data_IF_340291854934
#
_entry.id   IF_340291854934
#
_cell.length_a   1.000
_cell.length_b   1.000
_cell.length_c   1.000
_cell.angle_alpha   90.00
_cell.angle_beta   90.00
_cell.angle_gamma   90.00
#
_symmetry.space_group_name_H-M   'P 1'
#
loop_
_entity.id
_entity.type
_entity.pdbx_description
1 polymer ?
#
# COMPACT_ATOMS: atom_id res chain seq x y z
N UNK A 1 62.92 -7.01 8.78
CA UNK A 1 63.97 -6.19 8.17
C UNK A 1 63.08 -4.46 7.53
N UNK A 2 63.32 -3.68 8.15
CA UNK A 2 62.99 -1.90 7.80
C UNK A 2 64.35 -2.13 6.86
N UNK A 3 64.33 -0.67 5.99
CA UNK A 3 63.68 0.52 6.52
C UNK A 3 63.44 1.50 5.30
N UNK A 4 62.56 2.72 6.22
CA UNK A 4 62.34 3.92 5.55
C UNK A 4 63.40 4.21 6.31
N UNK A 5 63.92 6.03 6.09
CA UNK A 5 63.04 7.00 5.72
C UNK A 5 63.62 8.23 4.84
N UNK A 6 62.84 9.54 5.16
CA UNK A 6 63.31 10.85 5.04
C UNK A 6 62.39 11.85 4.57
N UNK A 7 61.86 12.50 5.00
CA UNK A 7 61.63 13.30 5.81
C UNK A 7 62.81 14.70 5.04
N UNK A 8 61.84 15.97 5.02
CA UNK A 8 62.44 17.36 5.28
C UNK A 8 61.04 18.29 5.10
N UNK A 9 61.02 19.42 6.41
CA UNK A 9 60.34 20.37 6.98
C UNK A 9 59.91 21.62 6.61
N UNK A 10 59.65 22.40 6.88
CA UNK A 10 59.36 24.01 7.08
C UNK A 10 57.88 24.38 6.40
N UNK A 11 57.84 25.12 7.33
CA UNK A 11 57.14 26.37 8.36
C UNK A 11 56.27 27.09 8.86
N UNK A 12 55.91 27.48 9.62
CA UNK A 12 54.73 27.81 11.14
C UNK A 12 54.39 29.40 10.68
N UNK A 13 53.34 29.49 10.15
CA UNK A 13 52.78 31.19 10.44
C UNK A 13 51.26 31.43 11.25
N UNK A 14 51.46 31.37 12.49
CA UNK A 14 50.38 31.78 13.47
C UNK A 14 50.28 33.28 13.74
N UNK A 15 49.77 33.92 13.01
CA UNK A 15 48.74 34.90 14.33
C UNK A 15 47.40 36.00 13.60
N UNK A 16 46.59 36.73 14.55
CA UNK A 16 46.10 37.49 13.96
C UNK A 16 45.89 38.83 14.70
N UNK A 17 44.96 39.71 14.78
CA UNK A 17 44.08 40.41 14.17
C UNK A 17 43.87 41.89 13.98
N UNK A 18 43.14 42.64 13.57
CA UNK A 18 42.65 44.22 14.03
C UNK A 18 41.52 44.13 13.18
N UNK A 19 41.03 45.44 14.18
CA UNK A 19 39.82 46.06 14.44
C UNK A 19 39.44 47.77 14.20
N UNK A 20 38.06 47.91 13.51
CA UNK A 20 37.67 49.28 13.24
C UNK A 20 37.66 50.11 12.69
N UNK A 21 36.76 50.53 11.75
CA UNK A 21 35.73 52.22 12.19
C UNK A 21 34.56 51.67 11.86
N UNK A 22 33.49 51.83 12.73
CA UNK A 22 32.78 53.43 12.73
C UNK A 22 32.18 54.16 12.06
N UNK A 23 31.04 53.88 11.84
CA UNK A 23 30.01 55.23 10.97
C UNK A 23 28.97 54.97 11.41
N UNK A 24 28.30 56.26 11.99
CA UNK A 24 27.51 56.32 12.99
C UNK A 24 25.72 56.21 12.28
N UNK A 25 24.70 56.38 13.34
CA UNK A 25 23.40 55.99 12.85
C UNK A 25 22.68 57.07 12.15
N UNK A 26 21.64 57.41 11.31
CA UNK A 26 20.20 58.45 10.80
C UNK A 26 19.11 57.80 11.43
N UNK A 27 18.49 58.66 12.34
CA UNK A 27 16.90 58.56 12.62
C UNK A 27 16.71 59.21 11.93
N UNK A 28 15.10 59.27 12.14
CA UNK A 28 14.12 59.83 11.20
C UNK A 28 13.44 61.20 10.60
N UNK A 29 13.60 61.12 9.66
CA UNK A 29 12.36 62.40 9.08
C UNK A 29 10.99 62.40 8.55
N UNK A 30 9.89 62.60 9.37
CA UNK A 30 8.41 62.67 8.96
C UNK A 30 8.38 64.17 9.67
N UNK A 31 7.96 65.20 9.05
CA UNK A 31 6.40 65.40 8.79
C UNK A 31 6.27 66.33 7.67
N UNK A 32 4.39 65.71 7.00
CA UNK A 32 3.47 66.91 7.43
C UNK A 32 1.89 66.75 6.85
N UNK A 33 1.56 67.17 7.78
CA UNK A 33 -0.02 67.04 7.56
C UNK A 33 -0.32 68.21 6.72
N UNK A 34 -1.55 67.53 5.94
CA UNK A 34 -2.23 68.76 4.82
C UNK A 34 -3.81 68.62 4.82
N UNK A 35 -5.00 68.25 5.75
CA UNK A 35 -6.43 68.95 5.45
C UNK A 35 -6.36 70.07 6.27
N UNK A 36 -7.52 70.97 5.81
CA UNK A 36 -8.96 71.02 5.41
C UNK A 36 -9.16 71.49 4.53
N UNK A 37 -10.60 72.10 3.82
CA UNK A 37 -11.83 72.51 4.55
C UNK A 37 -12.75 72.27 3.53
N UNK A 38 -14.30 72.47 3.75
CA UNK A 38 -15.64 71.39 3.26
C UNK A 38 -16.26 71.82 1.79
N UNK A 39 -17.46 71.17 1.97
CA UNK A 39 -18.53 71.78 1.03
C UNK A 39 -19.77 70.77 1.41
N UNK A 40 -20.62 70.98 2.12
CA UNK A 40 -21.85 70.33 2.40
C UNK A 40 -22.79 71.68 2.11
N UNK A 41 -24.20 72.05 1.68
CA UNK A 41 -25.35 70.93 1.56
C UNK A 41 -25.89 70.72 0.52
N UNK A 42 -27.03 69.62 1.09
CA UNK A 42 -28.14 69.21 0.01
C UNK A 42 -28.84 68.02 0.05
N UNK A 43 -29.74 67.77 0.80
CA UNK A 43 -30.91 66.69 0.61
C UNK A 43 -30.91 65.00 0.63
N UNK A 44 -31.52 65.18 1.95
CA UNK A 44 -32.10 63.91 2.52
C UNK A 44 -33.47 63.77 2.46
N UNK A 45 -34.69 62.38 2.38
CA UNK A 45 -34.12 61.38 2.32
C UNK A 45 -35.34 60.80 1.45
N UNK A 46 -34.88 59.17 0.96
CA UNK A 46 -36.34 58.15 0.76
C UNK A 46 -35.60 56.94 1.23
N UNK A 47 -36.21 56.06 2.02
CA UNK A 47 -35.76 54.84 2.16
C UNK A 47 -36.41 53.88 0.85
N UNK A 48 -35.50 52.89 0.34
CA UNK A 48 -36.07 51.17 -0.04
C UNK A 48 -35.04 50.51 0.39
N UNK A 49 -35.56 49.79 1.18
CA UNK A 49 -34.88 48.25 1.67
C UNK A 49 -35.15 47.42 0.17
N UNK A 50 -34.37 47.32 -0.44
CA UNK A 50 -34.66 46.13 -1.57
C UNK A 50 -34.46 44.31 -0.83
N UNK A 51 -36.13 44.05 -0.54
CA UNK A 51 -35.74 42.27 -0.16
C UNK A 51 -35.83 41.89 -1.23
N UNK A 52 -35.60 40.40 -1.64
CA UNK A 52 -35.06 39.72 -2.52
C UNK A 52 -36.64 38.74 -2.80
N UNK A 53 -37.85 39.14 -3.44
CA UNK A 53 -38.65 38.20 -3.74
C UNK A 53 -38.42 36.98 -3.97
N UNK A 54 -39.42 36.12 -3.76
CA UNK A 54 -39.48 34.79 -3.63
C UNK A 54 -39.90 34.11 -5.23
N UNK A 55 -39.18 33.64 -5.67
CA UNK A 55 -39.33 32.95 -6.84
C UNK A 55 -39.80 31.38 -6.30
N UNK A 56 -41.37 31.46 -6.15
CA UNK A 56 -41.73 30.39 -6.50
C UNK A 56 -41.85 29.85 -7.78
N UNK A 57 -40.54 29.00 -7.97
CA UNK A 57 -40.06 28.37 -9.51
C UNK A 57 -40.44 26.86 -9.34
N UNK A 58 -41.83 26.09 -9.26
CA UNK A 58 -41.91 24.75 -9.91
C UNK A 58 -40.81 23.58 -9.69
N UNK A 59 -41.20 23.24 -8.88
CA UNK A 59 -40.67 21.80 -8.86
C UNK A 59 -41.51 20.82 -10.00
N UNK A 60 -40.62 20.86 -11.33
CA UNK A 60 -40.77 19.21 -12.00
C UNK A 60 -40.09 18.12 -11.49
N UNK A 61 -40.39 17.44 -11.18
CA UNK A 61 -39.93 16.51 -10.88
C UNK A 61 -39.67 15.63 -12.10
N UNK A 62 -38.60 15.55 -12.92
CA UNK A 62 -37.80 15.03 -14.28
C UNK A 62 -38.08 13.88 -14.21
N UNK A 63 -38.47 13.07 -14.91
CA UNK A 63 -38.48 11.42 -14.56
C UNK A 63 -37.51 10.48 -14.12
N UNK A 64 -37.60 9.86 -12.77
CA UNK A 64 -36.47 9.65 -12.18
C UNK A 64 -36.37 8.04 -13.28
N UNK A 65 -35.61 8.34 -13.88
CA UNK A 65 -35.06 7.39 -14.00
C UNK A 65 -34.87 6.13 -13.24
N UNK A 66 -35.03 4.84 -13.37
CA UNK A 66 -34.92 4.10 -11.74
C UNK A 66 -33.47 3.62 -12.63
N UNK A 67 -32.67 4.69 -11.52
CA UNK A 67 -31.16 4.24 -11.27
C UNK A 67 -30.95 3.13 -9.85
N UNK A 68 -30.29 2.19 -10.07
CA UNK A 68 -29.95 0.86 -9.46
C UNK A 68 -29.74 1.76 -8.38
N UNK A 69 -29.90 2.72 -7.25
CA UNK A 69 -29.73 3.41 -6.37
C UNK A 69 -30.54 2.07 -5.10
N UNK A 70 -30.25 0.83 -5.28
CA UNK A 70 -30.12 -0.49 -4.00
C UNK A 70 -30.15 0.92 -2.51
N UNK A 71 -31.18 0.48 -1.72
CA UNK A 71 -31.71 0.68 -0.83
C UNK A 71 -30.16 0.47 0.33
N UNK A 72 -29.96 1.35 1.60
CA UNK A 72 -29.11 1.40 2.49
C UNK A 72 -28.36 -0.71 2.56
N UNK A 73 -29.10 -1.06 2.37
CA UNK A 73 -29.01 -2.71 2.96
C UNK A 73 -28.05 -3.13 1.59
N UNK A 74 -28.51 -3.06 0.72
CA UNK A 74 -28.23 -3.42 -0.96
C UNK A 74 -26.54 -2.95 -0.68
N UNK A 75 -26.52 -1.52 -0.67
CA UNK A 75 -25.03 -0.70 -0.47
C UNK A 75 -24.24 -1.49 0.36
N UNK A 76 -24.79 -2.14 1.83
CA UNK A 76 -24.21 -2.84 2.92
C UNK A 76 -23.31 -3.69 2.42
N UNK A 77 -24.39 -4.88 1.76
CA UNK A 77 -24.27 -5.67 0.79
C UNK A 77 -22.71 -5.83 0.39
N UNK A 78 -22.72 -4.84 -1.13
CA UNK A 78 -21.86 -4.52 -1.35
C UNK A 78 -20.50 -4.01 -1.08
N UNK A 79 -20.70 -3.60 0.19
CA UNK A 79 -19.19 -3.15 0.58
C UNK A 79 -18.56 -4.11 1.48
N UNK A 80 -19.78 -5.24 1.86
CA UNK A 80 -18.90 -6.69 2.70
C UNK A 80 -18.78 -7.73 1.11
N UNK A 81 -18.69 -7.98 0.12
CA UNK A 81 -18.60 -7.99 -0.89
C UNK A 81 -17.09 -7.80 -1.56
N UNK A 82 -16.79 -6.38 -1.75
CA UNK A 82 -16.10 -5.60 -1.76
C UNK A 82 -14.90 -5.78 -0.48
N UNK A 83 -15.22 -5.66 0.64
CA UNK A 83 -13.86 -6.33 1.53
C UNK A 83 -13.49 -7.44 1.51
N UNK A 84 -13.94 -8.56 0.57
CA UNK A 84 -13.10 -9.81 0.50
C UNK A 84 -12.10 -9.95 -0.62
N UNK A 85 -12.20 -8.81 -1.31
CA UNK A 85 -11.35 -7.98 -2.30
C UNK A 85 -10.15 -7.54 -1.52
N UNK A 86 -10.33 -7.01 -0.34
CA UNK A 86 -9.63 -5.66 0.31
C UNK A 86 -8.68 -6.08 0.88
N UNK A 87 -6.95 -5.51 0.38
CA UNK A 87 -5.67 -6.36 1.38
C UNK A 87 -6.00 -6.28 3.02
N UNK A 88 -7.30 -5.33 3.52
CA UNK A 88 -7.61 -5.36 5.33
C UNK A 88 -7.98 -6.36 5.15
N UNK A 89 -8.86 -7.44 4.43
CA UNK A 89 -9.10 -8.57 4.76
C UNK A 89 -8.12 -9.66 4.76
N UNK A 90 -7.23 -9.75 3.39
CA UNK A 90 -6.25 -10.65 2.95
C UNK A 90 -5.21 -10.37 4.08
N UNK A 91 -4.56 -9.22 4.68
CA UNK A 91 -3.90 -8.95 5.03
C UNK A 91 -3.74 -10.28 7.17
N UNK A 92 -4.42 -9.66 7.34
CA UNK A 92 -5.04 -10.22 8.67
C UNK A 92 -5.35 -12.13 8.47
N UNK A 93 -5.74 -12.45 7.13
CA UNK A 93 -6.48 -13.77 6.48
C UNK A 93 -5.30 -14.51 6.99
N UNK A 94 -3.71 -14.06 6.10
CA UNK A 94 -2.93 -14.35 5.62
C UNK A 94 -1.55 -14.88 6.98
N UNK A 95 -1.84 -13.10 8.03
CA UNK A 95 -0.99 -13.59 8.97
C UNK A 95 -1.60 -14.76 10.19
N UNK A 96 -2.70 -15.01 9.89
CA UNK A 96 -3.40 -15.90 11.04
C UNK A 96 -3.07 -17.13 10.45
N UNK A 97 -3.40 -17.44 9.04
CA UNK A 97 -3.30 -18.89 8.38
C UNK A 97 -2.00 -19.18 8.28
N UNK A 98 -0.77 -18.13 8.33
CA UNK A 98 0.58 -18.29 8.60
C UNK A 98 0.70 -18.95 9.75
N UNK A 99 0.35 -18.48 11.08
CA UNK A 99 1.14 -18.57 12.15
C UNK A 99 0.36 -19.73 12.61
N UNK A 100 -0.91 -20.13 12.40
CA UNK A 100 -1.72 -21.11 13.00
C UNK A 100 -2.02 -22.39 11.95
N UNK A 101 -2.26 -22.30 11.05
CA UNK A 101 -2.63 -23.16 10.09
C UNK A 101 -1.78 -24.17 8.70
N UNK A 102 -1.00 -23.08 8.02
CA UNK A 102 -0.47 -23.58 6.47
C UNK A 102 1.09 -22.91 6.24
N UNK A 103 1.79 -22.61 7.06
CA UNK A 103 2.68 -21.43 6.99
C UNK A 103 3.66 -21.67 5.74
N UNK A 104 3.92 -22.73 5.08
CA UNK A 104 4.56 -22.76 4.01
C UNK A 104 3.30 -22.20 2.96
N UNK A 105 2.33 -22.98 3.04
CA UNK A 105 1.04 -22.82 1.44
C UNK A 105 0.95 -21.16 1.41
N UNK A 106 0.94 -20.62 2.66
CA UNK A 106 0.35 -19.02 2.88
C UNK A 106 1.90 -19.00 2.59
N UNK A 107 2.55 -18.80 2.60
CA UNK A 107 3.96 -17.43 2.46
C UNK A 107 4.12 -18.02 0.94
N UNK A 108 3.81 -19.13 -0.14
CA UNK A 108 3.63 -19.00 -1.64
C UNK A 108 2.61 -17.45 -1.81
N UNK A 109 1.26 -17.60 -1.03
CA UNK A 109 0.62 -16.63 -1.25
C UNK A 109 0.68 -15.24 -1.00
N UNK A 110 1.43 -15.07 0.34
CA UNK A 110 2.07 -13.53 0.23
C UNK A 110 3.25 -13.04 -0.80
N UNK A 111 4.01 -14.14 -1.19
CA UNK A 111 4.80 -13.68 -1.95
C UNK A 111 3.93 -12.87 -3.80
N UNK A 112 3.02 -13.79 -3.75
CA UNK A 112 2.68 -13.61 -5.28
C UNK A 112 1.53 -12.20 -4.83
N UNK A 113 1.02 -12.19 -3.58
CA UNK A 113 0.13 -10.76 -3.32
C UNK A 113 0.95 -9.76 -2.95
N UNK A 114 2.04 -9.57 -2.41
CA UNK A 114 2.54 -8.14 -2.41
C UNK A 114 3.18 -8.01 -3.41
N UNK A 115 3.46 -8.68 -4.42
CA UNK A 115 4.25 -8.54 -5.68
C UNK A 115 2.98 -7.81 -6.48
N UNK A 116 1.67 -8.93 -6.61
CA UNK A 116 0.85 -8.49 -7.20
C UNK A 116 0.16 -6.87 -6.25
N UNK A 117 0.12 -6.42 -5.47
CA UNK A 117 0.48 -5.15 -4.75
C UNK A 117 1.22 -3.96 -5.39
N UNK A 118 2.28 -4.47 -5.47
CA UNK A 118 3.57 -3.32 -5.67
C UNK A 118 3.22 -3.80 -7.27
N UNK A 119 2.61 -4.46 -8.05
CA UNK A 119 2.35 -4.39 -9.65
C UNK A 119 1.14 -3.36 -9.63
N UNK A 120 -0.29 -3.21 -8.79
CA UNK A 120 -1.21 -2.07 -8.88
C UNK A 120 -0.64 -0.83 -8.86
N UNK A 121 0.41 -0.78 -7.62
CA UNK A 121 0.72 0.95 -7.31
C UNK A 121 1.22 1.33 -8.42
N UNK A 122 2.09 0.69 -9.21
CA UNK A 122 2.89 0.70 -10.08
C UNK A 122 2.10 0.90 -11.49
N UNK A 123 1.14 0.07 -12.06
CA UNK A 123 0.29 0.63 -12.91
C UNK A 123 -0.79 1.92 -12.49
N UNK A 124 -0.63 1.89 -11.62
CA UNK A 124 -1.64 2.75 -11.50
C UNK A 124 -1.09 4.36 -11.39
N UNK A 125 0.38 4.63 -10.94
CA UNK A 125 1.69 5.21 -11.75
C UNK A 125 1.96 5.47 -13.23
N UNK A 126 1.15 4.11 -13.84
CA UNK A 126 1.73 4.41 -15.53
C UNK A 126 0.09 4.92 -16.06
N UNK A 127 -0.77 4.10 -15.42
CA UNK A 127 -2.30 4.59 -15.93
C UNK A 127 -2.66 5.97 -15.97
N UNK A 128 -2.41 6.89 -14.94
CA UNK A 128 -3.02 8.15 -14.45
C UNK A 128 -4.66 7.98 -14.37
N UNK A 129 -5.23 7.11 -15.18
CA UNK A 129 -6.78 7.00 -15.20
C UNK A 129 -7.85 7.37 -14.06
N UNK A 130 -8.38 8.20 -14.07
CA UNK A 130 -9.58 8.77 -12.97
C UNK A 130 -10.51 7.36 -12.70
N UNK A 131 -10.89 7.56 -11.38
CA UNK A 131 -12.47 7.06 -11.35
C UNK A 131 -13.52 7.46 -11.82
N UNK A 132 -14.62 6.35 -12.14
CA UNK A 132 -15.45 7.03 -12.76
C UNK A 132 -16.60 8.20 -11.75
N UNK A 133 -16.63 7.95 -10.64
CA UNK A 133 -17.35 8.93 -10.21
C UNK A 133 -15.86 10.72 -9.61
N UNK A 134 -15.12 10.48 -9.93
CA UNK A 134 -14.63 11.78 -9.70
C UNK A 134 -15.11 12.53 -11.57
N UNK A 135 -15.30 11.79 -12.22
CA UNK A 135 -15.19 12.55 -13.66
C UNK A 135 -16.51 12.88 -14.21
N UNK A 136 -17.91 11.88 -13.42
CA UNK A 136 -18.62 11.85 -14.04
C UNK A 136 -19.94 11.81 -12.90
N UNK A 137 -20.86 13.02 -12.94
CA UNK A 137 -21.09 13.71 -11.47
C UNK A 137 -22.99 12.53 -11.10
N UNK A 138 -22.91 12.07 -12.73
CA UNK A 138 -24.44 10.78 -12.38
C UNK A 138 -24.03 9.94 -11.60
N UNK A 139 -22.42 9.40 -11.48
CA UNK A 139 -21.81 8.23 -11.08
C UNK A 139 -21.40 8.40 -9.43
N UNK A 140 -22.45 8.36 -8.32
CA UNK A 140 -22.68 8.33 -7.06
C UNK A 140 -21.72 7.18 -6.73
N UNK A 141 -20.37 7.99 -5.70
CA UNK A 141 -19.16 7.32 -5.47
C UNK A 141 -19.67 6.51 -3.63
N UNK A 142 -19.90 5.91 -3.29
CA UNK A 142 -20.18 4.91 -2.30
C UNK A 142 -19.15 5.06 -1.20
N UNK A 143 -18.06 4.94 -2.27
CA UNK A 143 -16.69 4.96 -1.38
C UNK A 143 -15.79 5.91 -1.54
N UNK A 144 -15.14 6.45 -0.76
CA UNK A 144 -13.88 7.14 -0.99
C UNK A 144 -12.36 6.62 -1.44
N UNK A 145 -12.00 6.90 -2.63
CA UNK A 145 -10.68 6.48 -2.78
C UNK A 145 -9.64 7.88 -3.12
N UNK A 146 -8.34 7.87 -3.32
CA UNK A 146 -7.45 9.02 -3.28
C UNK A 146 -6.30 8.35 -4.38
N UNK A 147 -6.49 7.13 -4.57
CA UNK A 147 -4.99 6.53 -5.83
C UNK A 147 -6.02 6.52 -6.91
N UNK A 148 -5.52 6.71 -8.26
CA UNK A 148 -6.24 6.20 -9.43
C UNK A 148 -6.99 5.09 -9.77
N UNK A 149 -7.78 4.78 -10.40
CA UNK A 149 -8.88 3.97 -10.76
C UNK A 149 -8.11 2.25 -11.42
N UNK A 150 -6.99 2.96 -12.91
CA UNK A 150 -6.65 1.78 -13.26
C UNK A 150 -5.60 1.03 -12.98
N UNK A 151 -5.28 -0.45 -12.65
CA UNK A 151 -6.34 -0.87 -12.45
C UNK A 151 -7.03 -1.06 -11.17
N UNK A 152 -8.49 -1.84 -11.17
CA UNK A 152 -8.75 -2.29 -10.08
C UNK A 152 -7.70 -3.21 -8.60
N UNK A 153 -7.68 -2.95 -7.56
CA UNK A 153 -7.03 -3.77 -6.79
C UNK A 153 -7.63 -4.15 -6.01
N UNK A 154 -8.71 -4.51 -6.24
CA UNK A 154 -9.92 -5.52 -5.26
C UNK A 154 -10.21 -6.65 -6.65
N UNK A 155 -10.36 -6.17 -7.49
CA UNK A 155 -10.25 -7.07 -8.70
C UNK A 155 -8.80 -7.67 -9.24
N UNK A 156 -8.07 -7.33 -9.01
CA UNK A 156 -6.54 -7.79 -9.28
C UNK A 156 -6.08 -8.44 -7.98
N UNK A 157 -6.77 -8.11 -6.98
CA UNK A 157 -6.34 -9.25 -5.82
C UNK A 157 -7.14 -10.74 -5.60
N UNK A 158 -8.42 -10.61 -6.01
CA UNK A 158 -9.24 -11.64 -5.96
C UNK A 158 -8.92 -12.95 -6.61
N UNK A 159 -8.54 -13.41 -8.11
CA UNK A 159 -7.97 -14.11 -8.74
C UNK A 159 -6.55 -14.62 -8.06
N UNK A 160 -5.93 -13.44 -7.30
CA UNK A 160 -4.26 -13.76 -6.95
C UNK A 160 -4.79 -14.89 -5.57
N UNK A 161 -5.75 -14.21 -4.60
CA UNK A 161 -6.18 -15.00 -3.52
C UNK A 161 -6.57 -16.12 -3.59
N UNK A 162 -8.18 -16.21 -3.96
CA UNK A 162 -9.20 -16.98 -4.11
C UNK A 162 -9.03 -18.54 -5.02
N UNK A 163 -8.24 -17.51 -6.28
CA UNK A 163 -7.53 -18.56 -7.50
C UNK A 163 -6.74 -19.14 -7.39
N UNK A 164 -5.71 -18.39 -6.25
CA UNK A 164 -4.49 -19.37 -5.65
C UNK A 164 -5.25 -20.71 -4.65
N UNK A 165 -5.78 -20.16 -3.79
CA UNK A 165 -6.27 -21.33 -2.14
C UNK A 165 -6.98 -22.21 -3.59
N UNK A 166 -8.33 -22.18 -4.39
CA UNK A 166 -8.63 -22.72 -5.32
C UNK A 166 -7.35 -23.81 -6.40
N UNK A 167 -6.92 -23.52 -6.27
CA UNK A 167 -5.56 -24.21 -7.15
C UNK A 167 -4.82 -25.04 -6.54
N UNK A 168 -5.06 -25.34 -5.17
CA UNK A 168 -4.66 -26.05 -4.04
C UNK A 168 -5.56 -27.16 -3.83
N UNK A 169 -6.45 -27.30 -4.76
CA UNK A 169 -7.47 -28.74 -4.75
C UNK A 169 -8.12 -28.72 -5.98
N UNK A 170 -8.18 -30.17 -6.02
CA UNK A 170 -8.67 -30.84 -7.51
C UNK A 170 -10.35 -29.97 -7.30
N UNK A 171 -11.05 -30.35 -6.46
CA UNK A 171 -12.43 -30.25 -6.11
C UNK A 171 -12.81 -28.95 -6.75
N UNK A 172 -13.48 -29.13 -8.24
CA UNK A 172 -14.21 -28.17 -8.95
C UNK A 172 -15.34 -27.14 -8.48
N UNK A 173 -16.16 -27.56 -6.96
CA UNK A 173 -16.67 -26.97 -6.20
C UNK A 173 -16.28 -25.57 -5.39
N UNK A 174 -14.87 -25.78 -4.99
CA UNK A 174 -14.27 -24.94 -4.99
C UNK A 174 -13.59 -24.10 -5.69
N UNK A 175 -13.39 -24.36 -7.24
CA UNK A 175 -12.58 -23.38 -7.92
C UNK A 175 -13.88 -22.63 -8.88
N UNK A 176 -15.63 -22.94 -8.09
CA UNK A 176 -16.71 -22.71 -8.74
C UNK A 176 -17.42 -21.06 -7.50
N UNK A 177 -16.66 -21.70 -6.49
CA UNK A 177 -17.18 -20.91 -5.25
C UNK A 177 -15.54 -19.63 -5.30
N UNK A 178 -14.57 -19.71 -5.79
CA UNK A 178 -13.43 -18.98 -6.28
C UNK A 178 -14.13 -17.71 -7.83
N UNK A 179 -14.40 -18.73 -8.38
CA UNK A 179 -14.80 -18.05 -9.61
C UNK A 179 -15.90 -17.09 -9.07
N UNK A 180 -16.93 -17.77 -8.43
CA UNK A 180 -18.19 -16.57 -7.89
C UNK A 180 -17.87 -15.72 -7.20
N UNK A 181 -17.08 -15.53 -6.48
CA UNK A 181 -16.50 -14.51 -5.16
C UNK A 181 -15.80 -13.18 -6.15
N UNK A 182 -14.80 -14.19 -6.91
CA UNK A 182 -14.20 -13.02 -8.15
C UNK A 182 -15.14 -12.43 -8.71
N UNK A 183 -15.87 -12.93 -9.26
CA UNK A 183 -17.03 -12.14 -10.00
C UNK A 183 -17.70 -11.27 -9.16
N UNK A 184 -18.14 -11.28 -7.92
CA UNK A 184 -19.15 -10.55 -7.09
C UNK A 184 -18.54 -9.40 -6.63
N UNK A 185 -17.01 -9.74 -6.25
CA UNK A 185 -16.29 -8.27 -6.03
C UNK A 185 -15.91 -7.58 -7.03
N UNK A 186 -15.96 -8.12 -8.35
CA UNK A 186 -16.04 -7.10 -9.50
C UNK A 186 -16.66 -6.07 -9.93
N UNK A 187 -17.99 -6.73 -9.24
CA UNK A 187 -20.10 -6.50 -9.24
C UNK A 187 -19.58 -5.25 -8.71
N UNK A 188 -19.15 -5.50 -7.49
CA UNK A 188 -18.95 -4.66 -6.13
C UNK A 188 -18.51 -3.49 -6.41
N UNK A 189 -17.21 -3.30 -7.37
CA UNK A 189 -16.67 -2.27 -7.97
C UNK A 189 -17.08 -1.22 -8.54
N UNK A 190 -18.48 -2.07 -9.44
CA UNK A 190 -18.60 -1.07 -10.55
C UNK A 190 -20.03 -0.29 -9.87
N UNK A 191 -20.56 -1.52 -8.98
CA UNK A 191 -21.90 -1.07 -8.42
C UNK A 191 -21.73 -0.07 -7.12
N UNK A 192 -20.66 0.12 -6.73
CA UNK A 192 -19.85 1.07 -5.56
C UNK A 192 -19.63 2.51 -6.46
N UNK A 193 -19.48 2.77 -7.73
CA UNK A 193 -19.27 3.77 -8.62
C UNK A 193 -18.03 3.74 -8.68
N UNK A 194 -16.77 3.05 -7.85
CA UNK A 194 -15.65 3.41 -7.32
C UNK A 194 -14.37 3.28 -8.57
N UNK A 195 -14.84 2.27 -9.70
CA UNK A 195 -14.28 1.86 -11.07
C UNK A 195 -15.33 1.80 -11.82
N UNK A 196 -14.52 1.35 -13.00
CA UNK A 196 -15.33 1.51 -14.09
C UNK A 196 -15.38 -0.05 -14.35
N UNK A 197 -16.13 -0.45 -15.53
CA UNK A 197 -16.15 -1.92 -16.04
C UNK A 197 -14.45 -2.21 -16.46
N UNK A 198 -14.04 -1.24 -17.41
CA UNK A 198 -12.88 -1.57 -18.09
C UNK A 198 -11.27 -1.53 -16.90
N UNK A 199 -11.84 -0.77 -15.92
CA UNK A 199 -10.90 -0.73 -14.40
C UNK A 199 -10.82 -2.43 -13.51
N UNK A 200 -11.85 -2.65 -13.93
CA UNK A 200 -12.25 -4.46 -13.14
C UNK A 200 -11.95 -5.27 -14.19
N UNK A 201 -12.33 -5.14 -14.81
CA UNK A 201 -11.49 -6.27 -16.76
C UNK A 201 -10.13 -6.24 -16.27
N UNK A 202 -9.84 -4.93 -16.39
CA UNK A 202 -8.18 -5.11 -16.08
C UNK A 202 -7.45 -5.43 -14.80
N UNK A 203 -8.25 -5.57 -13.88
CA UNK A 203 -7.61 -5.96 -12.61
C UNK A 203 -8.08 -7.13 -12.98
N UNK A 204 -8.80 -8.12 -12.98
CA UNK A 204 -8.98 -9.71 -13.11
C UNK A 204 -7.65 -9.98 -14.25
N UNK A 205 -7.56 -9.59 -15.59
CA UNK A 205 -6.73 -10.14 -16.54
C UNK A 205 -5.14 -10.05 -15.90
N UNK A 206 -4.95 -8.50 -15.13
CA UNK A 206 -3.50 -8.47 -14.68
C UNK A 206 -3.53 -9.69 -13.17
N UNK A 207 -4.68 -9.83 -12.46
CA UNK A 207 -4.67 -10.92 -11.18
C UNK A 207 -4.66 -12.44 -12.27
N UNK A 208 -5.20 -12.58 -12.87
CA UNK A 208 -5.33 -13.61 -13.52
C UNK A 208 -3.90 -14.25 -14.21
N UNK A 209 -3.31 -13.37 -14.98
CA UNK A 209 -1.82 -13.67 -15.04
C UNK A 209 -1.16 -13.91 -14.70
N UNK A 210 -0.92 -13.04 -13.04
CA UNK A 210 -0.11 -12.94 -12.09
C UNK A 210 -0.34 -14.76 -11.33
N UNK A 211 -1.48 -15.16 -11.13
CA UNK A 211 -1.45 -16.44 -10.77
C UNK A 211 -1.31 -17.91 -11.67
N UNK A 212 -1.83 -17.72 -12.79
CA UNK A 212 -0.94 -18.56 -13.64
C UNK A 212 0.74 -18.67 -13.89
N UNK A 213 1.27 -17.31 -13.80
CA UNK A 213 2.95 -17.04 -14.37
C UNK A 213 2.95 -17.76 -12.48
N UNK A 214 2.69 -17.59 -11.82
CA UNK A 214 2.88 -17.81 -10.33
C UNK A 214 2.69 -19.57 -10.19
N UNK A 215 1.86 -20.03 -10.39
CA UNK A 215 1.77 -21.56 -10.57
C UNK A 215 2.50 -22.31 -11.88
N UNK A 216 2.85 -21.21 -12.73
CA UNK A 216 3.56 -22.07 -13.42
C UNK A 216 5.01 -21.86 -13.42
N UNK A 217 5.25 -20.57 -12.55
CA UNK A 217 7.05 -20.54 -12.39
C UNK A 217 7.48 -21.21 -10.89
N UNK A 218 6.47 -21.21 -10.24
CA UNK A 218 6.92 -21.86 -8.74
C UNK A 218 7.82 -23.25 -8.36
N UNK A 219 7.01 -24.34 -9.78
CA UNK A 219 8.08 -25.15 -9.85
C UNK A 219 9.83 -25.17 -10.06
N UNK A 220 10.47 -24.44 -10.84
CA UNK A 220 11.48 -23.88 -11.18
C UNK A 220 12.18 -23.06 -10.17
N UNK A 221 10.90 -21.81 -9.80
CA UNK A 221 11.79 -20.60 -8.75
C UNK A 221 12.19 -20.94 -7.56
N UNK A 222 10.92 -21.45 -7.02
CA UNK A 222 11.40 -22.08 -5.56
C UNK A 222 11.97 -22.95 -5.47
N UNK A 223 12.36 -24.04 -5.93
CA UNK A 223 13.68 -25.20 -6.05
C UNK A 223 15.08 -24.03 -6.26
N UNK A 224 15.32 -23.60 -6.96
CA UNK A 224 16.00 -22.68 -7.92
C UNK A 224 16.79 -21.96 -6.17
N UNK A 225 15.65 -20.91 -5.36
CA UNK A 225 15.75 -19.87 -4.93
C UNK A 225 16.07 -20.63 -3.69
N UNK A 226 15.55 -21.76 -3.25
CA UNK A 226 16.27 -22.27 -1.57
C UNK A 226 17.27 -23.24 -2.21
N UNK A 227 18.01 -23.38 -3.30
CA UNK A 227 19.10 -23.61 -3.22
C UNK A 227 20.36 -22.96 -2.82
N UNK A 228 19.89 -21.28 -3.13
CA UNK A 228 21.27 -20.47 -3.01
C UNK A 228 21.78 -20.47 -1.34
N UNK A 229 22.61 -19.77 -0.95
CA UNK A 229 22.74 -19.39 0.50
C UNK A 229 21.98 -18.33 0.91
N UNK A 230 21.77 -18.12 2.39
CA UNK A 230 20.63 -17.24 2.42
C UNK A 230 21.17 -15.43 2.30
N UNK A 231 22.62 -15.39 2.31
CA UNK A 231 23.23 -14.15 2.06
C UNK A 231 22.72 -13.66 0.71
N UNK A 232 22.70 -14.27 -0.46
CA UNK A 232 22.25 -14.16 -1.73
C UNK A 232 20.76 -13.86 -2.19
N UNK A 233 19.96 -14.84 -0.87
CA UNK A 233 18.69 -14.79 -0.60
C UNK A 233 18.38 -13.45 -0.80
N UNK A 234 18.85 -13.06 0.59
CA UNK A 234 18.48 -11.52 1.17
C UNK A 234 19.09 -10.78 0.06
N UNK A 235 20.30 -10.35 -0.23
CA UNK A 235 20.94 -9.23 -1.35
C UNK A 235 19.76 -9.51 -2.28
N UNK A 236 19.35 -10.58 -3.44
CA UNK A 236 18.56 -10.70 -4.00
C UNK A 236 16.64 -9.93 -3.77
N UNK A 237 16.45 -10.59 -2.65
CA UNK A 237 15.20 -9.74 -2.32
C UNK A 237 15.24 -7.45 -2.13
N UNK A 238 16.44 -7.73 -1.28
CA UNK A 238 16.99 -6.29 -1.42
C UNK A 238 16.81 -5.73 -3.00
N UNK A 239 17.93 -6.00 -3.80
CA UNK A 239 17.81 -5.49 -5.14
C UNK A 239 16.71 -5.36 -6.15
N UNK A 240 16.20 -6.96 -6.02
CA UNK A 240 14.74 -6.52 -6.33
C UNK A 240 13.40 -5.89 -6.48
N UNK A 241 13.49 -5.64 -5.09
CA UNK A 241 12.58 -4.56 -4.31
C UNK A 241 12.90 -3.07 -4.47
N UNK A 242 14.49 -2.63 -4.67
CA UNK A 242 15.00 -1.12 -5.07
C UNK A 242 14.69 -1.43 -6.45
N UNK A 243 14.92 -2.35 -7.67
CA UNK A 243 14.83 -1.96 -8.60
C UNK A 243 13.10 -1.75 -9.31
N UNK A 244 12.31 -2.49 -8.22
CA UNK A 244 10.76 -1.91 -8.04
C UNK A 244 10.67 -0.97 -7.87
N UNK A 245 10.96 -0.54 -6.71
CA UNK A 245 10.61 0.79 -6.13
C UNK A 245 11.64 2.42 -7.15
N UNK A 246 12.74 1.77 -7.82
CA UNK A 246 13.01 2.43 -8.72
C UNK A 246 12.42 2.88 -10.17
N UNK A 247 11.43 1.70 -10.63
CA UNK A 247 10.43 1.55 -11.57
C UNK A 247 9.04 2.41 -11.19
N UNK A 248 8.77 2.72 -10.16
CA UNK A 248 8.22 2.98 -9.42
C UNK A 248 8.13 5.04 -9.74
N UNK A 249 9.50 4.83 -9.03
CA UNK A 249 10.13 6.52 -9.05
C UNK A 249 9.87 6.67 -11.00
N UNK A 250 10.47 6.02 -11.95
CA UNK A 250 10.61 6.03 -13.05
C UNK A 250 9.06 6.86 -13.34
N UNK A 251 7.77 5.48 -13.25
CA UNK A 251 6.52 6.04 -13.51
C UNK A 251 5.97 7.14 -12.97
N UNK A 252 6.84 8.20 -12.12
CA UNK A 252 6.54 9.13 -11.32
C UNK A 252 6.61 10.09 -11.95
N UNK A 253 8.03 10.34 -12.70
CA UNK A 253 8.80 11.35 -13.32
C UNK A 253 7.48 12.23 -14.28
N UNK A 254 6.72 11.11 -15.07
CA UNK A 254 6.00 12.51 -15.95
C UNK A 254 4.95 12.44 -15.17
N UNK A 255 4.70 12.55 -14.13
CA UNK A 255 3.56 13.69 -13.33
C UNK A 255 3.48 13.88 -11.99
N UNK A 256 5.33 14.26 -11.75
CA UNK A 256 5.83 15.22 -10.39
C UNK A 256 4.94 16.56 -10.70
N UNK A 257 4.81 16.93 -11.55
CA UNK A 257 3.80 18.35 -11.71
C UNK A 257 2.51 18.44 -11.83
N UNK A 258 1.98 16.84 -11.94
CA UNK A 258 0.27 16.53 -11.50
C UNK A 258 -0.15 17.30 -10.61
N UNK A 259 -1.10 18.08 -10.87
CA UNK A 259 -2.22 18.24 -9.79
C UNK A 259 -3.80 17.38 -9.95
N UNK A 260 -3.89 17.82 -8.55
CA UNK A 260 -5.78 17.27 -9.08
C UNK A 260 -6.31 18.40 -9.64
N UNK A 261 -7.32 17.97 -10.48
CA UNK A 261 -8.17 18.85 -10.87
C UNK A 261 -9.39 19.02 -10.06
N UNK A 262 -9.93 20.25 -9.60
CA UNK A 262 -10.72 20.59 -8.69
C UNK A 262 -11.47 20.13 -8.64
N UNK A 263 -13.03 19.80 -9.94
CA UNK A 263 -14.12 18.84 -10.07
C UNK A 263 -13.61 17.34 -9.16
N UNK A 264 -12.49 16.93 -9.43
CA UNK A 264 -12.11 15.49 -9.20
C UNK A 264 -11.61 15.73 -7.62
N UNK A 265 -11.11 16.57 -7.32
CA UNK A 265 -10.96 17.17 -5.36
C UNK A 265 -12.29 16.90 -5.06
N UNK A 266 -13.14 18.04 -5.26
CA UNK A 266 -14.61 18.43 -4.76
C UNK A 266 -15.30 16.63 -5.17
N UNK A 267 -15.38 15.95 -5.86
CA UNK A 267 -15.86 14.92 -5.83
C UNK A 267 -15.58 13.83 -4.97
N UNK A 268 -14.14 13.99 -4.51
CA UNK A 268 -13.35 12.57 -3.29
C UNK A 268 -13.86 13.69 -2.19
N UNK A 269 -13.90 14.45 -2.41
CA UNK A 269 -14.78 15.22 -0.82
C UNK A 269 -15.91 14.96 -0.86
N UNK A 270 -16.77 15.01 -1.38
CA UNK A 270 -18.30 14.37 -1.44
C UNK A 270 -18.60 12.84 -1.25
N UNK A 271 -17.09 12.44 -1.55
CA UNK A 271 -17.55 10.71 -0.81
C UNK A 271 -16.81 10.70 0.50
N UNK A 272 -16.45 11.44 1.06
CA UNK A 272 -15.88 11.46 2.31
C UNK A 272 -14.11 11.52 2.22
N UNK A 273 -13.95 11.80 1.24
CA UNK A 273 -12.14 12.00 1.23
C UNK A 273 -11.22 12.77 1.10
N UNK A 274 -10.18 12.78 1.57
CA UNK A 274 -9.00 14.22 0.93
C UNK A 274 -8.29 13.88 -0.35
N UNK A 275 -7.90 14.53 -0.82
CA UNK A 275 -6.80 14.43 -1.88
C UNK A 275 -5.54 14.65 -1.13
N UNK A 276 -4.70 13.96 -1.86
CA UNK A 276 -3.26 13.90 -1.17
C UNK A 276 -2.16 13.68 -2.18
N UNK A 277 -1.36 14.44 -2.25
CA UNK A 277 0.03 14.05 -3.09
C UNK A 277 -0.21 13.10 -3.61
N UNK A 278 0.27 12.58 -5.32
CA UNK A 278 0.98 11.37 -5.61
C UNK A 278 2.46 11.78 -5.15
N UNK A 279 2.83 10.17 -4.25
CA UNK A 279 3.78 10.24 -3.89
C UNK A 279 4.31 8.57 -4.19
N UNK A 280 5.82 8.25 -4.08
CA UNK A 280 6.72 6.96 -3.93
C UNK A 280 5.92 6.34 -2.46
N UNK A 281 5.25 7.15 -1.32
CA UNK A 281 5.60 5.90 -0.13
C UNK A 281 4.81 4.61 -0.47
N UNK A 282 3.41 4.82 -0.86
CA UNK A 282 2.44 3.23 -1.23
C UNK A 282 3.45 2.77 -1.85
N UNK A 283 4.32 3.07 -3.26
CA UNK A 283 5.07 2.00 -3.72
C UNK A 283 6.58 1.55 -3.05
N UNK A 284 6.98 2.34 -1.92
CA UNK A 284 8.25 1.71 -1.15
C UNK A 284 7.50 1.17 0.13
N UNK A 285 6.55 1.42 0.31
CA UNK A 285 5.49 0.17 1.42
C UNK A 285 5.86 -0.84 0.63
N UNK A 286 5.07 -1.05 -0.48
CA UNK A 286 4.76 -2.56 -1.25
C UNK A 286 5.70 -3.12 -1.27
N UNK A 287 6.71 -2.51 -1.83
CA UNK A 287 8.38 -2.91 -2.11
C UNK A 287 9.02 -3.50 -0.98
N UNK A 288 8.70 -2.44 0.63
CA UNK A 288 9.76 -2.37 1.63
C UNK A 288 9.29 -4.04 2.63
N UNK A 289 7.88 -4.22 1.79
CA UNK A 289 7.15 -5.29 2.58
C UNK A 289 7.17 -6.91 1.58
N UNK A 290 7.55 -6.39 0.52
CA UNK A 290 7.92 -7.46 -0.25
C UNK A 290 9.20 -7.71 -0.14
N UNK A 291 10.05 -6.76 0.14
CA UNK A 291 11.35 -7.55 0.68
C UNK A 291 11.82 -8.11 1.96
N UNK A 292 11.08 -8.16 3.03
CA UNK A 292 11.44 -8.35 4.37
C UNK A 292 10.58 -9.22 4.37
N UNK A 293 9.51 -9.56 3.18
CA UNK A 293 8.40 -10.83 3.73
C UNK A 293 9.68 -12.31 3.03
N UNK A 294 10.28 -11.79 1.60
CA UNK A 294 11.34 -12.57 0.98
C UNK A 294 12.18 -12.55 1.75
N UNK A 295 12.72 -12.13 2.71
CA UNK A 295 14.13 -11.96 3.66
C UNK A 295 13.76 -12.97 4.48
N UNK A 296 12.81 -12.87 5.29
CA UNK A 296 11.99 -13.41 6.58
C UNK A 296 11.58 -14.78 6.01
N UNK A 297 10.87 -15.13 5.25
CA UNK A 297 10.77 -16.41 4.74
C UNK A 297 12.31 -16.84 4.55
N UNK A 298 13.33 -16.36 3.56
CA UNK A 298 14.15 -16.64 3.41
C UNK A 298 15.12 -17.13 5.01
N UNK A 299 14.54 -16.19 5.64
CA UNK A 299 15.56 -16.70 7.16
C UNK A 299 15.20 -17.78 7.97
N UNK A 300 13.55 -17.90 7.70
CA UNK A 300 13.21 -18.83 8.61
C UNK A 300 13.20 -20.16 7.59
N UNK A 301 13.11 -20.23 6.40
CA UNK A 301 13.60 -21.74 5.60
C UNK A 301 15.28 -22.12 5.95
N UNK A 302 16.21 -21.26 6.21
CA UNK A 302 17.31 -21.40 6.51
C UNK A 302 17.38 -21.88 8.19
N UNK A 303 16.65 -21.25 8.92
CA UNK A 303 16.58 -21.74 10.40
C UNK A 303 15.73 -23.26 10.89
N UNK A 304 14.90 -23.67 9.87
CA UNK A 304 14.09 -24.33 9.97
C UNK A 304 12.58 -24.06 10.20
N UNK A 305 11.91 -24.23 9.87
CA UNK A 305 10.62 -23.68 9.69
C UNK A 305 9.66 -24.08 11.22
N UNK A 306 8.71 -23.47 11.56
CA UNK A 306 7.70 -23.90 12.62
C UNK A 306 7.00 -24.91 12.51
N UNK A 307 6.69 -25.93 13.49
CA UNK A 307 5.11 -26.62 13.62
C UNK A 307 3.99 -25.32 13.63
N UNK A 308 3.30 -25.86 13.03
CA UNK A 308 2.09 -24.24 13.01
C UNK A 308 0.75 -25.55 13.49
N UNK A 309 1.04 -26.63 13.84
CA UNK A 309 0.70 -27.50 15.08
C UNK A 309 0.43 -27.00 15.99
N UNK A 310 -0.09 -27.78 17.12
CA UNK A 310 -0.38 -27.91 18.52
C UNK A 310 -1.86 -27.60 18.85
N UNK A 311 -1.73 -27.67 19.98
CA UNK A 311 -3.07 -27.40 20.86
C UNK A 311 -3.76 -26.47 20.74
N UNK A 312 -5.15 -26.09 20.27
CA UNK A 312 -5.80 -24.74 19.79
C UNK A 312 -5.98 -23.28 20.91
N UNK A 313 -4.78 -23.23 22.18
CA UNK A 313 -4.42 -22.53 22.97
C UNK A 313 -3.31 -21.91 22.26
N UNK A 314 -2.10 -22.51 22.35
CA UNK A 314 -1.20 -22.53 21.84
C UNK A 314 -1.11 -21.72 20.43
N UNK A 315 -2.08 -22.06 19.41
CA UNK A 315 -2.20 -21.80 17.97
C UNK A 315 -2.80 -19.92 17.94
N UNK A 316 -3.98 -19.87 19.51
CA UNK A 316 -4.57 -18.43 19.83
C UNK A 316 -3.67 -17.43 20.31
N UNK A 317 -2.76 -18.44 21.10
CA UNK A 317 -1.56 -17.42 21.65
C UNK A 317 -0.54 -16.56 20.75
N UNK A 318 -0.54 -17.36 19.56
CA UNK A 318 0.63 -17.04 18.58
C UNK A 318 -0.28 -15.57 18.24
N UNK A 319 -0.73 -15.28 18.36
CA UNK A 319 -2.17 -14.11 17.57
C UNK A 319 -1.59 -12.90 18.62
N UNK A 320 -1.52 -12.53 19.96
CA UNK A 320 -1.49 -11.54 20.58
C UNK A 320 0.12 -11.18 20.57
N UNK A 321 0.51 -12.30 20.97
CA UNK A 321 2.25 -12.13 20.76
C UNK A 321 2.66 -11.45 19.05
N UNK A 322 2.61 -12.19 18.23
CA UNK A 322 2.88 -11.86 16.51
C UNK A 322 2.44 -10.66 16.41
N UNK A 323 1.22 -9.93 16.44
CA UNK A 323 0.45 -8.57 16.93
C UNK A 323 0.96 -7.78 17.89
N UNK A 324 1.35 -7.84 18.80
CA UNK A 324 2.36 -7.07 19.85
C UNK A 324 3.88 -6.28 19.04
N UNK A 325 4.56 -7.54 18.42
CA UNK A 325 5.60 -7.13 17.59
C UNK A 325 5.66 -6.40 16.59
N UNK A 326 4.31 -6.82 15.68
CA UNK A 326 4.16 -6.03 14.73
C UNK A 326 3.23 -4.15 14.85
N UNK A 327 2.49 -4.28 15.87
CA UNK A 327 2.50 -3.17 16.53
C UNK A 327 3.68 -2.18 16.67
N UNK A 328 4.16 -3.03 17.57
CA UNK A 328 5.27 -2.01 17.94
C UNK A 328 6.40 -1.89 17.05
N UNK A 329 6.62 -2.26 16.16
CA UNK A 329 7.50 -2.54 14.54
C UNK A 329 6.54 -1.15 14.12
N UNK A 330 5.27 -1.06 13.89
CA UNK A 330 4.64 -0.01 13.20
C UNK A 330 4.44 1.49 13.96
N UNK A 331 4.73 0.99 15.43
CA UNK A 331 5.34 2.66 15.78
C UNK A 331 6.21 3.32 14.91
N UNK A 332 6.80 2.95 14.64
CA UNK A 332 8.28 3.49 13.92
C UNK A 332 7.65 3.53 12.38
N UNK A 333 6.69 3.70 11.74
CA UNK A 333 6.35 4.40 10.99
C UNK A 333 6.08 5.99 10.53
N UNK A 334 5.90 6.38 9.30
CA UNK A 334 6.14 7.82 9.34
C UNK A 334 5.96 8.16 7.47
N UNK A 335 5.92 9.48 7.45
CA UNK A 335 5.92 9.99 6.45
C UNK A 335 6.89 9.95 5.21
N UNK A 336 8.00 9.81 5.54
CA UNK A 336 9.50 9.84 4.89
C UNK A 336 9.48 8.38 4.32
N UNK A 337 9.88 8.91 2.76
CA UNK A 337 10.28 7.42 1.57
C UNK A 337 10.74 6.42 1.97
N UNK A 338 12.46 6.52 2.42
CA UNK A 338 13.11 5.72 3.24
C UNK A 338 12.45 4.67 4.99
N UNK A 339 12.02 5.55 5.42
CA UNK A 339 11.63 5.14 6.81
C UNK A 339 10.15 4.13 6.36
N UNK A 340 9.03 4.72 5.68
CA UNK A 340 8.39 3.86 5.17
C UNK A 340 8.55 2.10 4.39
N UNK A 341 9.38 2.79 3.70
CA UNK A 341 10.20 1.43 3.22
C UNK A 341 10.97 0.64 4.55
N UNK A 342 11.46 0.95 5.26
CA UNK A 342 12.45 0.68 5.96
C UNK A 342 11.13 0.08 7.07
N UNK A 343 10.33 0.55 7.59
CA UNK A 343 9.28 -0.21 8.49
C UNK A 343 8.41 -1.06 7.95
N UNK A 344 8.06 -0.92 6.74
CA UNK A 344 7.73 -2.14 5.99
C UNK A 344 8.80 -3.73 5.74
N UNK A 345 9.76 -3.18 5.52
CA UNK A 345 10.91 -4.01 5.84
C UNK A 345 11.21 -5.10 7.19
N UNK A 346 10.82 -4.30 7.91
CA UNK A 346 10.94 -4.43 9.43
C UNK A 346 9.85 -5.55 9.39
N UNK A 347 8.64 -5.02 9.21
CA UNK A 347 7.07 -5.72 9.57
C UNK A 347 7.22 -6.74 8.60
N UNK A 348 7.79 -6.84 7.03
CA UNK A 348 7.61 -8.18 6.67
C UNK A 348 8.40 -9.10 7.47
N UNK A 349 10.09 -8.87 7.68
CA UNK A 349 10.85 -9.74 8.29
C UNK A 349 10.29 -10.03 10.20
N UNK A 350 9.73 -9.33 10.72
CA UNK A 350 8.75 -9.36 12.35
C UNK A 350 7.66 -10.70 11.72
N UNK A 351 6.85 -10.39 10.69
CA UNK A 351 5.49 -11.33 10.51
C UNK A 351 5.88 -13.07 9.74
N UNK A 352 7.11 -12.77 9.14
CA UNK A 352 7.52 -14.28 8.08
C UNK A 352 8.93 -14.82 9.28
N UNK A 353 10.14 -14.43 9.56
CA UNK A 353 10.64 -15.02 10.83
C UNK A 353 10.67 -14.23 12.17
N UNK A 354 10.53 -12.92 12.70
CA UNK A 354 10.62 -12.67 13.97
C UNK A 354 9.30 -13.14 14.63
N UNK A 355 8.04 -13.14 14.62
CA UNK A 355 7.38 -13.95 15.17
C UNK A 355 7.56 -15.11 15.03
N UNK A 356 7.25 -16.21 14.01
CA UNK A 356 7.51 -17.35 14.58
C UNK A 356 8.73 -17.78 15.59
N UNK A 357 10.19 -17.20 15.56
CA UNK A 357 11.22 -17.46 16.36
C UNK A 357 10.68 -17.00 17.81
N UNK A 358 10.00 -15.75 18.17
CA UNK A 358 9.26 -15.94 19.11
C UNK A 358 8.48 -16.70 19.37
N UNK A 359 7.40 -17.69 18.55
CA UNK A 359 6.70 -18.85 18.76
C UNK A 359 7.67 -19.70 19.47
N UNK A 360 8.45 -20.21 19.00
CA UNK A 360 9.72 -21.63 19.36
C UNK A 360 10.05 -21.35 20.49
N UNK A 361 10.73 -19.74 21.18
CA UNK A 361 11.35 -19.22 22.15
C UNK A 361 10.45 -19.06 23.33
N UNK A 362 8.97 -19.17 23.25
CA UNK A 362 7.74 -19.23 24.09
C UNK A 362 7.25 -20.57 24.02
N UNK A 363 7.82 -21.29 23.77
CA UNK A 363 6.77 -22.76 23.35
C UNK A 363 5.44 -22.82 22.77
N UNK A 364 5.37 -21.73 21.76
CA UNK A 364 3.69 -21.82 21.45
C UNK A 364 4.57 -22.93 19.78
N UNK A 365 5.07 -23.13 19.62
CA UNK A 365 5.67 -24.00 18.27
C UNK A 365 7.02 -24.70 18.65
N UNK A 366 6.64 -25.93 18.22
CA UNK A 366 8.11 -26.06 17.92
C UNK A 366 8.80 -26.17 16.71
N UNK A 367 10.04 -26.45 16.94
CA UNK A 367 10.48 -26.69 15.63
C UNK A 367 10.63 -28.37 15.12
N UNK A 368 10.55 -28.97 14.01
CA UNK A 368 10.64 -30.67 13.84
C UNK A 368 12.09 -30.42 13.69
N UNK A 369 12.52 -31.78 14.43
CA UNK A 369 13.50 -32.05 14.12
C UNK A 369 13.99 -32.42 12.39
N UNK A 370 14.89 -31.95 11.90
CA UNK A 370 15.21 -32.43 10.21
C UNK A 370 15.28 -34.39 10.24
N UNK A 371 14.06 -34.19 9.57
CA UNK A 371 14.25 -36.04 9.52
C UNK A 371 15.61 -36.74 8.94
N UNK A 372 16.36 -37.81 9.76
CA UNK A 372 17.56 -38.52 9.13
C UNK A 372 16.80 -39.01 7.92
N UNK A 373 16.48 -38.36 6.75
CA UNK A 373 16.05 -39.39 5.49
C UNK A 373 17.55 -39.68 5.57
N UNK A 374 17.36 -41.50 5.03
CA UNK A 374 18.37 -42.24 4.43
C UNK A 374 18.73 -41.72 2.96
N UNK A 375 19.84 -41.41 2.63
CA UNK A 375 19.92 -41.36 1.26
C UNK A 375 18.86 -42.27 0.11
N UNK A 376 17.99 -41.66 -0.57
CA UNK A 376 17.06 -42.04 -1.73
C UNK A 376 15.49 -41.86 -1.45
N UNK A 377 15.07 -41.32 -0.12
CA UNK A 377 13.74 -40.80 0.33
C UNK A 377 13.01 -39.74 -0.38
N UNK A 378 13.74 -38.83 -0.34
CA UNK A 378 13.63 -37.52 -1.10
C UNK A 378 12.38 -37.59 -1.95
N UNK A 379 12.33 -38.41 -2.99
CA UNK A 379 11.60 -38.56 -3.84
C UNK A 379 9.96 -38.75 -4.13
N UNK A 380 9.53 -38.74 -2.66
CA UNK A 380 7.83 -39.11 -2.18
C UNK A 380 7.12 -37.99 -1.87
N UNK A 381 8.03 -37.11 -1.21
CA UNK A 381 7.71 -35.88 -0.73
C UNK A 381 6.75 -34.94 -1.77
N UNK A 382 7.58 -34.97 -2.79
CA UNK A 382 6.96 -33.84 -4.13
C UNK A 382 6.04 -33.88 -4.59
N UNK A 383 5.08 -35.19 -3.91
CA UNK A 383 4.22 -35.50 -5.21
C UNK A 383 2.81 -35.46 -4.35
N UNK A 384 3.00 -35.03 -2.70
CA UNK A 384 1.51 -34.85 -2.10
C UNK A 384 1.06 -33.39 -1.98
#
# INVERSE_FOLDING_TARGET
MLPAPGRDPGGRGRRPPRTHQRGTPRRPVRPSVRRPVPHRPGGRPVRAVLAPSPQHGRDVPGPSTPHLTGGPVLTGFWHVVSFLGSAAFYVPLLVVLFWCAAPRLVARATVILLFSAFLNTLLKLVFHDPRPYWTDPTVDGKASHTSFGMPSGHAQNAPVAWGFFAAQTRRWVLWAAAAAVIALIGVSRVYLGVHSIGQVLAGWAIGLALLVAALGLEPVVVPWWTRRHLAVQVTFALVVSLLLLAAAWGALQPIENWRWPDAWARAVQAAGGQTEPVTLVESARATGGFCGALAGLSLLAARGWFDAGGKLWQRLARLPVGIAGGVAVSLLDGSHLAQAFAVQVMLGLWVTAGAPEAFVRLRLAGRPAPAITRPGDDRTELRQ
#
